data_IF_244347558203
#
_entry.id   IF_244347558203
#
_cell.length_a   1.000
_cell.length_b   1.000
_cell.length_c   1.000
_cell.angle_alpha   90.00
_cell.angle_beta   90.00
_cell.angle_gamma   90.00
#
_symmetry.space_group_name_H-M   'P 1'
#
loop_
_entity.id
_entity.type
_entity.pdbx_description
1 polymer ?
#
# COMPACT_ATOMS: atom_id res chain seq x y z
N UNK A 1 -12.03 22.94 -14.57
CA UNK A 1 -13.10 22.14 -13.52
C UNK A 1 -12.17 22.44 -12.37
N UNK A 2 -12.57 23.14 -10.73
CA UNK A 2 -12.26 22.92 -9.62
C UNK A 2 -12.27 21.14 -9.71
N UNK A 3 -11.52 19.88 -9.23
CA UNK A 3 -11.98 19.01 -9.01
C UNK A 3 -12.43 19.00 -7.57
N UNK A 4 -13.56 18.28 -7.39
CA UNK A 4 -14.02 17.85 -6.00
C UNK A 4 -13.03 17.60 -4.95
N UNK A 5 -12.99 18.37 -4.33
CA UNK A 5 -11.89 17.79 -3.03
C UNK A 5 -12.65 16.67 -1.84
N UNK A 6 -12.03 15.98 -1.60
CA UNK A 6 -12.51 14.69 -0.53
C UNK A 6 -12.03 14.35 0.75
N UNK A 7 -13.08 14.42 1.56
CA UNK A 7 -12.88 14.21 2.86
C UNK A 7 -12.50 13.08 3.05
N UNK A 8 -11.47 12.81 3.39
CA UNK A 8 -10.37 11.37 3.70
C UNK A 8 -10.73 10.92 5.10
N UNK A 9 -11.31 10.01 5.49
CA UNK A 9 -11.54 9.25 6.44
C UNK A 9 -10.45 7.96 6.77
N UNK A 10 -9.49 8.02 7.65
CA UNK A 10 -8.54 6.24 7.72
C UNK A 10 -9.32 5.96 8.99
N UNK A 11 -9.63 4.39 8.37
CA UNK A 11 -9.94 3.57 9.90
C UNK A 11 -8.44 1.92 9.72
N UNK A 12 -7.97 2.15 10.49
CA UNK A 12 -6.66 1.41 11.10
C UNK A 12 -5.67 2.47 10.91
N UNK A 13 -4.26 2.37 11.60
CA UNK A 13 -3.23 2.93 11.20
C UNK A 13 -2.05 1.83 10.57
N UNK A 14 -2.47 1.08 9.50
CA UNK A 14 -1.35 0.37 8.71
C UNK A 14 -0.16 1.70 8.11
N UNK A 15 0.79 1.62 8.00
CA UNK A 15 1.79 2.46 7.69
C UNK A 15 1.51 2.53 5.95
N UNK A 16 1.05 1.90 5.35
CA UNK A 16 0.33 1.97 3.55
C UNK A 16 -0.64 3.18 3.89
N UNK A 17 -1.87 3.06 4.40
CA UNK A 17 -2.96 3.62 4.40
C UNK A 17 -2.40 5.26 5.24
N UNK A 18 -1.43 5.48 6.19
CA UNK A 18 -1.11 6.63 6.49
C UNK A 18 -0.07 7.30 5.59
N UNK A 19 0.59 6.79 4.29
CA UNK A 19 1.11 7.21 3.73
C UNK A 19 0.34 7.68 2.77
N UNK A 20 -1.20 6.53 2.15
CA UNK A 20 -1.62 7.31 0.94
C UNK A 20 -2.48 8.42 1.59
N UNK A 21 -3.20 8.80 3.04
CA UNK A 21 -3.74 9.34 3.01
C UNK A 21 -2.89 11.14 3.22
N UNK A 22 -1.61 10.78 3.47
CA UNK A 22 -0.52 12.23 3.46
C UNK A 22 -0.13 12.79 2.07
N UNK A 23 -0.47 11.39 0.96
CA UNK A 23 -0.21 11.97 -0.54
C UNK A 23 -1.75 12.30 -1.01
N UNK A 24 -2.66 12.18 -0.51
CA UNK A 24 -4.11 12.44 -0.84
C UNK A 24 -4.29 14.19 -0.42
N UNK A 25 -3.31 14.29 0.58
CA UNK A 25 -3.83 15.69 1.43
C UNK A 25 -2.38 16.67 0.33
N UNK A 26 -1.72 16.19 0.37
CA UNK A 26 -0.69 16.91 -0.58
C UNK A 26 -1.32 17.26 -2.04
N UNK A 27 -2.37 16.26 -2.41
CA UNK A 27 -3.06 16.45 -3.63
C UNK A 27 -4.18 17.68 -3.31
N UNK A 28 -4.25 17.86 -2.35
CA UNK A 28 -5.19 19.07 -1.96
C UNK A 28 -6.47 18.32 -1.34
N UNK A 29 -7.15 17.00 -1.24
CA UNK A 29 -7.74 16.11 -0.55
C UNK A 29 -7.65 16.91 1.41
N UNK A 30 -8.55 16.50 2.30
CA UNK A 30 -9.04 16.92 3.44
C UNK A 30 -9.09 15.58 4.38
N UNK A 31 -7.82 15.49 5.01
CA UNK A 31 -7.65 14.23 5.67
C UNK A 31 -8.59 14.37 7.35
N UNK A 32 -9.62 14.27 7.76
CA UNK A 32 -10.55 14.92 8.10
C UNK A 32 -10.93 13.98 9.65
N UNK A 33 -10.50 12.82 9.44
CA UNK A 33 -10.49 12.08 10.41
C UNK A 33 -9.71 10.87 10.45
N UNK A 34 -9.28 9.95 11.45
CA UNK A 34 -8.41 8.82 11.67
C UNK A 34 -9.05 7.94 13.15
N UNK A 35 -9.06 6.82 12.75
CA UNK A 35 -9.97 5.44 13.83
C UNK A 35 -8.63 5.28 15.04
N UNK A 36 -7.30 5.41 14.63
CA UNK A 36 -5.86 5.06 15.37
C UNK A 36 -5.22 6.14 15.17
N UNK A 37 -4.14 6.75 16.33
CA UNK A 37 -3.13 7.61 15.03
C UNK A 37 -1.81 6.62 15.45
N UNK A 38 -1.30 7.18 13.96
CA UNK A 38 -0.21 6.70 13.44
C UNK A 38 0.98 5.94 14.37
N UNK A 39 1.68 4.87 14.24
CA UNK A 39 3.05 4.53 15.42
C UNK A 39 2.15 4.80 16.91
N UNK A 40 0.78 4.77 16.75
CA UNK A 40 0.02 4.39 18.29
C UNK A 40 0.48 5.81 18.91
N UNK A 41 1.10 7.00 18.63
CA UNK A 41 1.36 8.21 18.96
C UNK A 41 -0.11 9.52 18.87
N UNK A 42 -0.47 9.81 19.41
CA UNK A 42 -1.07 11.35 19.15
C UNK A 42 -0.47 12.20 18.59
N UNK A 43 1.25 12.61 19.06
CA UNK A 43 2.18 13.51 18.40
C UNK A 43 2.44 12.84 17.11
N UNK A 44 2.36 11.46 16.90
CA UNK A 44 2.53 11.27 15.24
C UNK A 44 1.48 11.98 14.47
N UNK A 45 -0.04 11.50 14.87
CA UNK A 45 -1.13 11.61 14.18
C UNK A 45 -1.09 13.39 13.86
N UNK A 46 -0.69 14.62 14.94
CA UNK A 46 -0.13 15.83 14.22
C UNK A 46 1.16 15.96 13.66
N UNK A 47 1.66 15.73 13.77
CA UNK A 47 3.10 15.27 12.56
C UNK A 47 2.54 15.23 11.21
N UNK A 48 1.96 14.08 11.00
CA UNK A 48 1.86 13.44 9.65
C UNK A 48 0.13 13.56 9.11
N UNK A 49 -0.76 13.84 10.19
CA UNK A 49 -2.15 14.35 9.20
C UNK A 49 -2.41 15.42 10.42
N UNK A 50 -1.84 16.39 10.43
CA UNK A 50 -2.52 17.73 11.61
C UNK A 50 -4.31 18.12 11.11
N UNK A 51 -4.58 17.91 10.74
CA UNK A 51 -6.07 18.28 9.97
C UNK A 51 -7.03 17.37 10.64
N UNK A 52 -6.67 15.80 10.94
CA UNK A 52 -7.39 14.80 10.96
C UNK A 52 -7.85 14.75 12.48
N UNK A 53 -9.03 14.59 12.70
CA UNK A 53 -9.13 14.13 14.62
C UNK A 53 -9.43 12.60 15.05
N UNK A 54 -8.47 12.29 16.19
CA UNK A 54 -9.00 10.72 16.54
C UNK A 54 -9.84 10.31 17.11
N UNK A 55 -10.82 9.97 16.18
CA UNK A 55 -12.12 9.40 16.55
C UNK A 55 -12.84 8.03 16.48
N UNK A 56 -13.87 7.27 16.93
CA UNK A 56 -14.22 6.03 16.69
C UNK A 56 -14.06 5.86 14.79
N UNK A 57 -14.93 4.76 14.73
CA UNK A 57 -14.61 4.19 13.30
C UNK A 57 -15.97 4.44 12.74
N UNK A 58 -16.69 4.31 13.48
CA UNK A 58 -18.17 5.32 12.65
C UNK A 58 -17.91 6.36 12.35
N UNK A 59 -17.50 7.08 13.39
CA UNK A 59 -17.67 9.04 13.42
C UNK A 59 -16.43 9.10 11.74
N UNK A 60 -15.37 7.86 11.59
CA UNK A 60 -15.06 8.39 10.50
C UNK A 60 -15.60 8.11 9.21
N UNK A 61 -16.90 7.29 9.08
CA UNK A 61 -17.12 6.87 8.34
C UNK A 61 -18.39 7.97 7.51
N UNK A 62 -18.60 8.41 8.89
CA UNK A 62 -19.91 9.55 8.98
C UNK A 62 -19.12 10.60 8.71
N UNK A 63 -18.33 11.23 8.59
CA UNK A 63 -17.02 12.46 8.35
C UNK A 63 -16.79 12.32 6.99
N UNK A 64 -16.39 10.87 6.06
CA UNK A 64 -15.70 10.97 5.25
C UNK A 64 -16.88 10.68 4.05
N UNK A 65 -16.06 11.11 3.04
CA UNK A 65 -16.46 10.95 1.45
C UNK A 65 -15.88 9.27 1.02
N UNK A 66 -14.35 9.62 1.33
CA UNK A 66 -13.43 8.27 0.98
C UNK A 66 -13.03 7.85 2.46
N UNK A 67 -12.83 6.27 2.65
CA UNK A 67 -12.22 5.65 3.33
C UNK A 67 -11.41 4.76 3.20
N UNK A 68 -9.90 5.27 3.54
CA UNK A 68 -8.81 4.12 3.58
C UNK A 68 -9.17 3.16 4.82
N UNK A 69 -9.42 1.55 4.63
CA UNK A 69 -8.91 0.93 5.36
C UNK A 69 -7.57 0.37 5.36
N UNK A 70 -6.61 1.25 6.48
CA UNK A 70 -5.60 0.89 6.57
C UNK A 70 -5.30 -0.58 7.83
N UNK A 71 -5.98 -1.34 7.36
CA UNK A 71 -6.00 -3.22 8.38
C UNK A 71 -5.60 -4.36 7.36
N UNK A 72 -4.78 -5.06 8.30
CA UNK A 72 -4.06 -6.14 7.59
C UNK A 72 -5.40 -6.66 7.11
N UNK A 73 -4.96 -7.49 5.83
CA UNK A 73 -5.83 -7.79 4.64
C UNK A 73 -6.68 -9.28 5.29
N UNK A 74 -6.58 -10.20 6.24
CA UNK A 74 -7.04 -10.89 6.83
C UNK A 74 -8.06 -10.22 8.03
N UNK A 75 -8.14 -8.81 7.70
CA UNK A 75 -9.04 -8.15 8.79
C UNK A 75 -10.33 -7.63 8.34
N UNK A 76 -9.87 -7.11 6.41
CA UNK A 76 -11.11 -6.48 5.86
C UNK A 76 -12.59 -7.00 6.10
N UNK A 77 -12.62 -8.20 5.79
CA UNK A 77 -14.35 -8.21 6.18
C UNK A 77 -14.60 -8.20 6.96
N UNK A 78 -13.96 -8.74 8.48
CA UNK A 78 -14.62 -9.00 10.07
C UNK A 78 -14.86 -6.89 9.79
N UNK A 79 -13.52 -6.20 9.02
CA UNK A 79 -14.13 -4.71 9.39
C UNK A 79 -14.98 -4.49 8.71
N UNK A 80 -15.32 -4.95 7.52
CA UNK A 80 -16.41 -4.57 6.65
C UNK A 80 -17.73 -4.48 7.18
N UNK A 81 -17.86 -5.83 7.95
CA UNK A 81 -18.83 -6.25 8.44
C UNK A 81 -19.55 -5.47 9.97
N UNK A 82 -18.33 -5.68 10.42
CA UNK A 82 -18.59 -5.12 12.12
C UNK A 82 -18.83 -3.07 11.74
N UNK A 83 -18.64 -2.60 10.40
CA UNK A 83 -19.17 -1.16 10.27
C UNK A 83 -20.71 -1.35 9.19
N UNK A 84 -21.02 -2.51 8.96
CA UNK A 84 -22.12 -2.27 8.43
C UNK A 84 -23.59 -1.53 8.69
N UNK A 85 -23.56 -0.65 9.31
CA UNK A 85 -24.50 0.10 10.01
C UNK A 85 -24.43 1.44 9.19
N UNK A 86 -22.87 1.68 9.08
CA UNK A 86 -22.56 3.05 9.11
C UNK A 86 -21.72 3.68 7.57
N UNK A 87 -21.77 2.38 6.44
CA UNK A 87 -21.61 2.72 5.43
C UNK A 87 -23.14 3.43 4.65
N UNK A 88 -22.24 4.51 3.47
CA UNK A 88 -23.13 5.59 2.93
C UNK A 88 -22.93 5.18 1.84
N UNK A 89 -24.56 5.56 0.99
CA UNK A 89 -24.50 5.91 -0.64
C UNK A 89 -23.49 6.38 -0.99
N UNK A 90 -22.75 5.91 -1.78
CA UNK A 90 -21.36 7.30 -2.94
C UNK A 90 -20.57 7.17 -2.21
N UNK A 91 -20.39 7.06 -1.10
CA UNK A 91 -18.97 6.84 -0.43
C UNK A 91 -17.76 5.74 -0.86
N UNK A 92 -16.52 5.98 -1.32
CA UNK A 92 -15.55 5.68 -1.59
C UNK A 92 -15.00 4.78 -0.72
N UNK A 93 -14.69 3.49 -0.41
CA UNK A 93 -14.24 2.73 0.12
C UNK A 93 -13.01 1.93 -0.74
N UNK A 94 -11.87 2.32 -0.19
CA UNK A 94 -10.98 1.31 -0.27
C UNK A 94 -10.14 0.76 0.71
N UNK A 95 -9.67 -0.53 0.01
CA UNK A 95 -8.34 -1.02 0.38
C UNK A 95 -7.61 -1.72 0.35
N UNK A 96 -6.33 -2.08 0.79
CA UNK A 96 -4.74 -1.81 0.26
C UNK A 96 -4.23 -2.94 0.38
N UNK A 97 -4.82 -4.13 0.28
CA UNK A 97 -4.86 -5.68 0.01
C UNK A 97 -4.22 -6.16 -1.32
N UNK A 98 -2.72 -6.79 -1.16
CA UNK A 98 -2.23 -7.39 -2.93
C UNK A 98 -2.98 -8.23 -2.99
N UNK A 99 -3.84 -9.51 -2.27
CA UNK A 99 -4.20 -10.56 -2.61
C UNK A 99 -5.76 -10.21 -3.07
N UNK A 100 -6.19 -9.47 -2.34
CA UNK A 100 -8.06 -8.97 -3.08
C UNK A 100 -8.08 -7.94 -3.78
N UNK A 101 -9.42 -8.37 -4.48
CA UNK A 101 -10.43 -7.13 -5.84
C UNK A 101 -11.22 -6.55 -4.63
N UNK A 102 -11.78 -5.71 -5.57
CA UNK A 102 -13.21 -5.12 -4.77
C UNK A 102 -13.82 -5.53 -4.36
N UNK A 103 -14.09 -6.92 -4.91
CA UNK A 103 -15.06 -7.93 -4.11
C UNK A 103 -15.04 -7.98 -3.04
N UNK A 104 -14.36 -8.13 -1.96
CA UNK A 104 -13.91 -8.32 -0.56
C UNK A 104 -15.16 -7.13 0.08
N UNK A 105 -15.00 -5.99 -0.29
CA UNK A 105 -15.59 -4.97 0.01
C UNK A 105 -17.10 -4.78 -0.31
N UNK A 106 -17.78 -6.08 -0.41
CA UNK A 106 -19.64 -6.94 -0.58
C UNK A 106 -20.57 -6.18 0.76
N UNK A 107 -19.87 -6.29 1.50
CA UNK A 107 -20.89 -5.67 2.82
C UNK A 107 -20.97 -3.83 2.50
N UNK A 108 -20.21 -3.35 2.09
CA UNK A 108 -20.13 -1.73 1.95
C UNK A 108 -20.89 -1.65 0.92
N UNK A 109 -20.77 -2.26 -0.23
CA UNK A 109 -21.41 -2.03 -1.51
C UNK A 109 -22.94 -2.46 -1.21
N UNK A 110 -23.72 -3.56 -0.14
CA UNK A 110 -24.56 -3.44 -0.41
C UNK A 110 -25.46 -2.33 0.21
N UNK A 111 -24.58 -1.31 1.50
CA UNK A 111 -25.48 -0.16 1.67
C UNK A 111 -25.15 1.04 0.72
N UNK A 112 -24.30 1.02 -0.66
CA UNK A 112 -24.48 1.50 -2.02
C UNK A 112 -23.16 2.57 -1.66
N UNK A 113 -21.95 2.11 -1.36
CA UNK A 113 -20.88 2.35 -1.15
C UNK A 113 -20.15 1.92 -2.45
N UNK A 114 -19.48 2.66 -2.69
CA UNK A 114 -18.31 2.14 -4.17
C UNK A 114 -16.81 1.48 -4.01
N UNK A 115 -16.95 0.18 -4.45
CA UNK A 115 -16.11 -0.54 -3.70
C UNK A 115 -14.05 -0.12 -4.44
N UNK A 116 -13.18 0.36 -3.96
CA UNK A 116 -12.10 0.70 -4.67
C UNK A 116 -11.04 -0.50 -3.98
N UNK A 117 -10.37 -1.58 -4.99
CA UNK A 117 -9.12 -1.75 -4.51
C UNK A 117 -7.83 -1.18 -5.19
N UNK A 118 -7.15 -0.39 -4.45
CA UNK A 118 -5.66 0.13 -4.42
C UNK A 118 -4.82 -0.22 -3.85
N UNK A 119 -3.71 -1.26 -3.94
CA UNK A 119 -2.59 -1.73 -3.64
C UNK A 119 -1.03 -0.98 -4.26
N UNK A 120 -0.45 -0.09 -3.27
CA UNK A 120 0.69 0.39 -3.89
C UNK A 120 1.69 -0.87 -3.67
N UNK A 121 2.45 -1.11 -5.24
CA UNK A 121 3.38 -1.95 -5.09
C UNK A 121 4.97 -1.49 -4.65
N UNK A 122 4.64 -1.31 -3.17
CA UNK A 122 6.04 -1.02 -2.64
C UNK A 122 6.15 -1.62 -1.16
N UNK A 123 6.90 -1.55 -0.53
CA UNK A 123 7.09 -1.56 1.36
C UNK A 123 7.10 -0.18 1.97
N UNK A 124 6.29 0.54 2.56
CA UNK A 124 5.99 1.06 3.11
C UNK A 124 7.33 1.03 4.80
N UNK A 125 7.98 2.37 5.00
CA UNK A 125 8.50 1.95 6.10
C UNK A 125 8.18 3.42 7.22
N UNK A 126 7.13 3.66 6.67
CA UNK A 126 6.73 4.47 8.32
C UNK A 126 7.23 5.90 8.24
N UNK A 127 8.00 6.34 6.90
CA UNK A 127 8.73 7.59 7.36
C UNK A 127 8.41 8.47 6.07
N UNK A 128 8.75 9.71 6.33
CA UNK A 128 8.35 10.74 5.12
C UNK A 128 9.12 10.52 3.52
N UNK A 129 10.06 9.17 3.51
CA UNK A 129 10.90 8.92 2.74
C UNK A 129 9.55 7.85 1.73
N UNK A 130 8.75 7.75 2.39
CA UNK A 130 7.56 6.89 1.86
C UNK A 130 6.71 7.17 0.21
N UNK A 131 6.73 8.68 0.87
CA UNK A 131 5.97 9.55 0.11
C UNK A 131 6.36 10.00 -1.25
N UNK A 132 8.07 9.83 -1.41
CA UNK A 132 9.05 10.26 -2.46
C UNK A 132 8.44 9.18 -3.24
N UNK A 133 8.70 7.65 -2.70
CA UNK A 133 9.16 6.30 -3.04
C UNK A 133 7.00 6.23 -3.85
N UNK A 134 6.68 6.63 -3.24
CA UNK A 134 5.11 7.02 -4.17
C UNK A 134 5.24 7.13 -5.39
N UNK A 135 5.62 8.33 -5.64
CA UNK A 135 5.38 8.90 -6.73
C UNK A 135 6.40 7.99 -7.98
N UNK A 136 7.32 7.28 -7.19
CA UNK A 136 8.02 6.28 -8.23
C UNK A 136 7.61 5.14 -8.49
N UNK A 137 6.28 4.37 -8.01
CA UNK A 137 5.75 3.53 -7.64
C UNK A 137 4.59 3.05 -8.80
N UNK A 138 4.09 1.85 -9.16
CA UNK A 138 2.90 1.40 -9.44
C UNK A 138 2.09 1.25 -8.40
N UNK A 139 0.91 2.02 -8.65
CA UNK A 139 -0.01 1.05 -8.18
C UNK A 139 -1.30 0.14 -8.44
N UNK A 140 -1.24 -1.13 -8.18
CA UNK A 140 -2.62 -2.29 -8.17
C UNK A 140 -3.67 -1.46 -8.03
N UNK A 141 -4.62 -1.48 -9.47
CA UNK A 141 -6.22 -0.95 -8.84
C UNK A 141 -7.18 -2.23 -9.57
N UNK A 142 -8.27 -2.23 -9.01
CA UNK A 142 -9.44 -2.70 -9.51
C UNK A 142 -10.98 -2.19 -8.86
N UNK A 143 -11.78 -2.48 -9.67
CA UNK A 143 -12.75 -1.54 -9.24
C UNK A 143 -14.24 -2.37 -9.58
N UNK A 144 -15.55 -1.92 -9.86
CA UNK A 144 -16.34 -2.08 -10.74
C UNK A 144 -15.90 -0.80 -12.38
N UNK A 145 -16.61 -1.60 -13.36
CA UNK A 145 -16.09 -0.59 -14.49
C UNK A 145 -16.45 0.55 -14.55
N UNK A 146 -17.47 1.28 -13.86
CA UNK A 146 -17.79 2.49 -13.92
C UNK A 146 -17.30 3.57 -13.06
N UNK A 147 -16.24 2.66 -11.78
CA UNK A 147 -15.70 2.97 -10.56
C UNK A 147 -14.21 3.23 -11.02
N UNK A 148 -13.59 2.26 -12.17
CA UNK A 148 -12.16 2.22 -12.08
C UNK A 148 -11.65 3.36 -12.94
N UNK A 149 -12.13 4.70 -13.43
CA UNK A 149 -11.74 6.00 -13.78
C UNK A 149 -11.10 6.52 -12.36
N UNK A 150 -12.25 6.58 -11.27
CA UNK A 150 -12.08 7.09 -10.07
C UNK A 150 -10.76 6.75 -9.02
N UNK A 151 -10.40 5.27 -9.26
CA UNK A 151 -9.28 4.41 -8.56
C UNK A 151 -8.34 5.23 -9.05
N UNK A 152 -8.04 5.05 -10.47
CA UNK A 152 -7.10 5.15 -10.81
C UNK A 152 -6.65 7.15 -10.69
N UNK A 153 -7.88 7.72 -11.04
CA UNK A 153 -7.36 9.27 -10.81
C UNK A 153 -7.02 9.69 -9.54
N UNK A 154 -7.07 8.97 -8.28
CA UNK A 154 -6.80 8.89 -7.21
C UNK A 154 -5.26 8.75 -6.96
N UNK A 155 -5.16 7.54 -7.49
CA UNK A 155 -3.54 6.95 -7.97
C UNK A 155 -2.75 8.32 -8.45
N UNK A 156 -3.23 8.90 -9.73
CA UNK A 156 -2.34 9.80 -10.01
C UNK A 156 -2.23 10.99 -9.57
N UNK A 157 -3.07 11.66 -8.68
CA UNK A 157 -3.60 12.37 -8.03
C UNK A 157 -1.90 12.47 -6.58
N UNK A 158 -1.68 11.44 -6.35
CA UNK A 158 -0.80 10.77 -5.27
C UNK A 158 0.50 10.63 -6.01
N UNK A 159 0.70 11.30 -7.62
CA UNK A 159 1.56 10.71 -7.76
C UNK A 159 1.95 9.89 -8.44
N UNK A 160 1.49 8.42 -8.23
CA UNK A 160 1.58 7.90 -8.91
C UNK A 160 0.95 7.23 -10.04
N UNK A 161 1.85 5.71 -10.95
CA UNK A 161 1.02 4.96 -11.76
C UNK A 161 0.07 4.23 -11.46
N UNK A 162 -1.28 4.29 -11.78
CA UNK A 162 -2.19 3.13 -12.16
C UNK A 162 -2.00 2.08 -12.93
N UNK A 163 -1.77 0.90 -12.29
CA UNK A 163 -1.90 -0.71 -13.03
C UNK A 163 -3.39 -1.83 -13.22
N UNK A 164 -4.24 -1.98 -14.09
CA UNK A 164 -5.31 -2.33 -13.80
C UNK A 164 -4.75 -3.92 -13.75
N UNK A 165 -5.08 -4.57 -12.37
CA UNK A 165 -5.21 -5.86 -12.31
C UNK A 165 -6.17 -6.45 -11.83
N UNK A 166 -6.73 -7.69 -13.24
CA UNK A 166 -8.08 -8.43 -12.82
C UNK A 166 -8.23 -9.44 -11.61
N UNK A 167 -9.09 -9.64 -11.51
CA UNK A 167 -9.68 -10.44 -10.00
C UNK A 167 -8.82 -11.60 -10.27
N UNK A 168 -8.73 -12.52 -11.56
CA UNK A 168 -8.13 -13.66 -12.05
C UNK A 168 -6.89 -13.45 -11.65
N UNK A 169 -5.91 -12.19 -11.90
CA UNK A 169 -4.44 -12.39 -11.39
C UNK A 169 -4.05 -11.49 -10.13
N UNK A 170 -5.02 -11.38 -9.54
CA UNK A 170 -4.87 -11.21 -7.73
C UNK A 170 -3.81 -11.76 -7.22
N UNK A 171 -4.02 -13.15 -6.78
CA UNK A 171 -3.33 -14.17 -6.80
C UNK A 171 -1.80 -14.51 -7.02
N UNK A 172 -1.81 -14.09 -8.55
CA UNK A 172 -0.24 -14.25 -8.87
C UNK A 172 0.76 -12.66 -8.68
N UNK A 173 -0.40 -11.44 -8.85
CA UNK A 173 0.21 -10.24 -8.30
C UNK A 173 0.52 -10.19 -7.24
N UNK A 174 -0.17 -10.62 -5.68
CA UNK A 174 0.26 -10.36 -4.78
C UNK A 174 1.35 -11.88 -4.50
N UNK A 175 1.57 -12.76 -5.42
CA UNK A 175 2.51 -13.46 -5.04
C UNK A 175 3.92 -12.99 -5.26
N UNK A 176 3.59 -12.16 -6.48
CA UNK A 176 4.73 -11.63 -7.13
C UNK A 176 5.66 -10.69 -5.96
N UNK A 177 4.51 -9.71 -5.18
CA UNK A 177 5.07 -8.73 -4.55
C UNK A 177 5.52 -9.27 -3.11
N UNK A 178 5.08 -10.69 -3.06
CA UNK A 178 5.79 -11.06 -1.53
C UNK A 178 7.14 -12.15 -2.07
N UNK A 179 7.31 -12.30 -3.32
CA UNK A 179 8.36 -12.95 -3.64
C UNK A 179 9.46 -11.81 -3.82
N UNK A 180 9.06 -10.95 -4.61
CA UNK A 180 10.37 -9.80 -4.47
C UNK A 180 10.09 -9.20 -3.12
N UNK A 181 9.66 -8.79 -2.33
CA UNK A 181 9.58 -8.14 -0.70
C UNK A 181 10.44 -9.17 0.32
N UNK A 182 9.84 -10.53 0.80
CA UNK A 182 10.50 -11.37 1.51
C UNK A 182 11.63 -11.69 1.06
N UNK A 183 11.83 -12.76 0.22
CA UNK A 183 13.12 -13.53 -0.74
C UNK A 183 14.32 -12.07 -0.76
N UNK A 184 14.04 -11.33 -1.03
CA UNK A 184 14.91 -9.90 -0.99
C UNK A 184 15.69 -9.86 0.14
N UNK A 185 14.99 -9.66 1.06
CA UNK A 185 15.05 -9.46 2.65
C UNK A 185 15.81 -10.36 2.96
N UNK A 186 15.29 -11.65 2.88
CA UNK A 186 15.72 -13.22 3.59
C UNK A 186 17.23 -13.15 2.86
N UNK A 187 17.52 -12.95 1.36
CA UNK A 187 18.70 -12.88 1.01
C UNK A 187 19.69 -12.02 1.26
N UNK A 188 19.57 -10.70 1.52
CA UNK A 188 19.90 -9.92 2.50
C UNK A 188 20.73 -9.93 3.65
N UNK A 189 19.74 -10.67 4.50
CA UNK A 189 20.03 -10.65 5.44
C UNK A 189 21.48 -11.95 5.96
N UNK A 190 21.07 -12.95 5.68
CA UNK A 190 21.31 -14.09 4.98
C UNK A 190 23.09 -13.79 4.27
N UNK A 191 23.80 -13.30 3.45
CA UNK A 191 24.69 -12.16 3.27
C UNK A 191 25.20 -11.52 4.37
N UNK A 192 24.38 -10.68 5.12
CA UNK A 192 25.10 -10.23 6.06
C UNK A 192 25.74 -10.81 7.36
N UNK A 193 24.92 -11.77 7.65
CA UNK A 193 25.52 -13.13 8.89
C UNK A 193 26.69 -13.67 8.14
N UNK A 194 26.80 -13.67 6.90
CA UNK A 194 28.30 -14.89 6.32
C UNK A 194 29.26 -13.54 6.46
N UNK A 195 29.17 -11.86 6.10
CA UNK A 195 30.45 -11.63 6.63
C UNK A 195 30.58 -11.15 8.24
N UNK A 196 29.33 -10.92 9.13
CA UNK A 196 29.54 -11.32 10.44
C UNK A 196 30.41 -12.10 10.84
N UNK A 197 30.21 -13.65 10.68
CA UNK A 197 30.63 -14.61 10.75
C UNK A 197 32.48 -14.28 9.74
N UNK A 198 32.54 -14.10 9.06
CA UNK A 198 34.02 -13.51 8.69
C UNK A 198 34.61 -12.32 9.32
N UNK A 199 34.21 -11.64 10.11
CA UNK A 199 34.73 -10.68 10.66
C UNK A 199 34.63 -9.53 10.17
N UNK A 200 33.89 -9.37 9.10
CA UNK A 200 33.96 -8.16 8.35
C UNK A 200 32.97 -7.04 8.99
N UNK A 201 33.79 -5.68 9.41
CA UNK A 201 33.02 -4.46 10.20
C UNK A 201 32.24 -3.66 8.88
N UNK A 202 30.94 -3.36 9.26
CA UNK A 202 30.00 -2.88 8.58
C UNK A 202 29.64 -3.80 7.69
N UNK A 203 29.04 -5.12 7.49
CA UNK A 203 28.78 -5.94 6.19
C UNK A 203 27.17 -5.29 5.42
N UNK A 204 26.82 -4.64 5.91
CA UNK A 204 25.60 -4.16 5.05
C UNK A 204 26.17 -3.27 3.81
N UNK A 205 26.76 -2.38 4.66
CA UNK A 205 28.15 -1.74 3.88
C UNK A 205 28.55 -1.89 2.47
N UNK A 206 29.02 -3.28 3.14
CA UNK A 206 30.24 -3.80 2.51
C UNK A 206 28.91 -4.94 1.36
N UNK A 207 27.69 -5.30 1.34
CA UNK A 207 27.42 -6.40 0.75
C UNK A 207 26.37 -5.01 -0.32
N UNK A 208 25.68 -3.88 0.16
CA UNK A 208 24.63 -3.43 -0.85
C UNK A 208 25.24 -2.99 -1.98
N UNK A 209 26.52 -2.51 -2.21
CA UNK A 209 26.27 -2.23 -4.06
C UNK A 209 26.77 -3.98 -4.30
N UNK A 210 26.78 -5.21 -4.18
CA UNK A 210 26.92 -6.18 -4.69
C UNK A 210 25.28 -6.73 -5.04
N UNK A 211 24.70 -6.55 -4.30
CA UNK A 211 23.03 -6.28 -4.07
C UNK A 211 22.72 -5.69 -5.08
N UNK A 212 22.76 -4.20 -4.96
CA UNK A 212 22.48 -3.31 -5.87
C UNK A 212 22.54 -3.55 -7.41
N UNK A 213 23.64 -3.70 -7.78
CA UNK A 213 24.06 -4.22 -8.94
C UNK A 213 23.45 -5.42 -10.20
N UNK A 214 23.38 -6.64 -8.66
CA UNK A 214 22.68 -7.74 -9.34
C UNK A 214 21.10 -7.76 -9.52
N UNK A 215 20.45 -6.95 -8.58
CA UNK A 215 19.20 -6.50 -8.43
C UNK A 215 18.98 -5.55 -10.41
N UNK A 216 19.68 -4.78 -10.44
CA UNK A 216 19.75 -3.89 -11.97
C UNK A 216 19.98 -4.72 -12.99
N UNK A 217 21.16 -5.65 -12.67
CA UNK A 217 21.26 -6.95 -13.56
C UNK A 217 20.22 -7.72 -14.08
N UNK A 218 19.66 -7.79 -13.10
CA UNK A 218 17.98 -8.88 -13.25
C UNK A 218 16.83 -8.09 -13.99
N UNK A 219 17.00 -6.90 -13.29
CA UNK A 219 15.37 -6.39 -13.78
C UNK A 219 15.90 -5.74 -15.30
N UNK A 220 17.32 -5.35 -15.62
CA UNK A 220 17.77 -4.88 -17.27
C UNK A 220 17.78 -6.35 -18.16
N UNK A 221 17.90 -7.58 -17.46
CA UNK A 221 17.51 -8.56 -18.13
C UNK A 221 15.97 -9.18 -18.46
N UNK A 222 15.10 -8.66 -17.93
CA UNK A 222 13.39 -8.73 -17.63
C UNK A 222 13.63 -10.75 -17.29
N UNK A 223 12.70 -11.29 -17.60
CA UNK A 223 11.95 -12.72 -17.07
C UNK A 223 12.96 -13.63 -17.55
N UNK A 224 14.14 -14.01 -16.88
CA UNK A 224 14.58 -15.18 -17.57
C UNK A 224 15.01 -16.79 -17.08
N UNK A 225 14.15 -17.81 -17.43
CA UNK A 225 13.98 -19.60 -16.41
C UNK A 225 15.83 -19.32 -16.46
N UNK A 226 15.87 -19.13 -14.56
CA UNK A 226 17.09 -19.58 -14.00
C UNK A 226 17.60 -21.13 -14.48
N UNK A 227 18.99 -21.88 -15.03
CA UNK A 227 18.75 -23.09 -14.92
C UNK A 227 19.67 -23.24 -14.20
N UNK A 228 19.73 -25.04 -13.54
CA UNK A 228 20.47 -25.13 -12.70
C UNK A 228 22.19 -25.03 -12.66
N UNK A 229 22.70 -25.16 -13.78
CA UNK A 229 23.56 -24.38 -14.44
C UNK A 229 24.41 -23.04 -13.66
N UNK A 230 23.50 -21.87 -13.91
CA UNK A 230 23.50 -20.55 -14.06
C UNK A 230 23.74 -20.19 -12.21
N UNK A 231 23.53 -21.49 -11.46
CA UNK A 231 23.67 -21.52 -10.17
C UNK A 231 25.06 -21.89 -9.30
N UNK A 232 25.45 -22.71 -10.40
CA UNK A 232 26.79 -22.49 -10.04
C UNK A 232 28.06 -21.80 -10.48
N UNK A 233 28.53 -20.71 -10.33
CA UNK A 233 29.24 -19.71 -10.80
C UNK A 233 30.46 -20.36 -11.32
N UNK A 234 31.07 -19.67 -12.84
CA UNK A 234 32.96 -19.93 -13.18
C UNK A 234 33.43 -20.33 -11.98
N UNK A 235 34.05 -20.86 -11.84
CA UNK A 235 35.16 -21.16 -11.21
C UNK A 235 36.61 -20.44 -11.82
#
# INVERSE_FOLDING_TARGET
MKQGRLNVGVVGSDASGIAMAQALAQAGHMVVAVSQAPLDSDDSLEVLLPLAKKVSEEKVLELADLVLLAVPAAQIEAKIESLSNSWRAGQLVVHLAAEFDHEILAGAVSAGAIPLAIHPAMRFTGTSLDLNRMKESFFAVSAPVVALPIAQALVIEMGAEPIVIESSARASYAEAIEVASNFSAMIVNQAIGLLEQAGVPNPALVIAPVIESAVDQALSKGHRQIKPEDLIGDS
#
